data_IF_832491096648
#
_entry.id   IF_832491096648
#
_cell.length_a   1.000
_cell.length_b   1.000
_cell.length_c   1.000
_cell.angle_alpha   90.00
_cell.angle_beta   90.00
_cell.angle_gamma   90.00
#
_symmetry.space_group_name_H-M   'P 1'
#
loop_
_entity.id
_entity.type
_entity.pdbx_description
1 polymer ?
#
# COMPACT_ATOMS: atom_id res chain seq x y z
N UNK A 1 -20.90 -8.34 17.03
CA UNK A 1 -19.83 -7.63 16.51
C UNK A 1 -18.76 -7.85 17.66
N UNK A 2 -17.99 -8.72 17.65
CA UNK A 2 -17.26 -9.06 18.84
C UNK A 2 -15.85 -7.70 18.70
N UNK A 3 -15.92 -7.30 19.10
CA UNK A 3 -14.10 -6.27 19.01
C UNK A 3 -13.20 -6.73 19.51
N UNK A 4 -12.61 -7.38 18.58
CA UNK A 4 -11.30 -8.15 19.07
C UNK A 4 -10.36 -7.02 19.25
N UNK A 5 -10.06 -6.47 20.85
CA UNK A 5 -9.00 -6.25 21.63
C UNK A 5 -7.66 -6.40 20.99
N UNK A 6 -7.10 -5.69 19.75
CA UNK A 6 -5.88 -5.85 19.37
C UNK A 6 -4.94 -5.39 20.32
N UNK A 7 -4.36 -6.83 20.90
CA UNK A 7 -3.39 -6.12 22.33
C UNK A 7 -2.26 -5.26 21.38
N UNK A 8 -1.99 -4.68 22.21
CA UNK A 8 -0.96 -3.40 21.27
C UNK A 8 0.69 -4.38 20.67
N UNK A 9 1.15 -4.25 19.36
CA UNK A 9 1.83 -5.10 18.87
C UNK A 9 3.07 -4.37 19.08
N UNK A 10 4.06 -4.97 20.13
CA UNK A 10 5.40 -4.47 20.42
C UNK A 10 6.28 -3.99 19.07
N UNK A 11 6.47 -2.77 19.82
CA UNK A 11 7.31 -2.13 18.55
C UNK A 11 9.17 -2.03 19.62
N UNK A 12 10.06 -3.45 18.61
CA UNK A 12 11.08 -3.18 18.81
C UNK A 12 12.35 -2.00 18.32
N UNK A 13 13.19 -1.89 18.89
CA UNK A 13 14.54 -1.02 18.25
C UNK A 13 14.61 -1.58 17.06
N UNK A 14 15.25 -0.91 16.23
CA UNK A 14 15.61 -1.37 14.86
C UNK A 14 17.02 -2.82 14.95
N UNK A 15 17.91 -2.36 15.98
CA UNK A 15 18.62 -2.97 16.27
C UNK A 15 18.19 -4.29 16.52
N UNK A 16 17.58 -4.34 17.65
CA UNK A 16 17.16 -5.53 18.24
C UNK A 16 15.90 -6.63 16.90
N UNK A 17 15.07 -6.07 15.98
CA UNK A 17 14.55 -5.99 14.76
C UNK A 17 15.91 -7.26 14.26
N UNK A 18 16.79 -6.53 13.39
CA UNK A 18 17.65 -7.33 12.67
C UNK A 18 18.34 -8.89 13.53
N UNK A 19 18.29 -8.60 15.11
CA UNK A 19 18.68 -9.99 15.40
C UNK A 19 17.31 -11.30 15.65
N UNK A 20 16.13 -10.79 15.60
CA UNK A 20 14.90 -11.25 15.70
C UNK A 20 14.70 -11.71 14.11
N UNK A 21 15.33 -11.34 13.05
CA UNK A 21 14.74 -11.47 11.38
C UNK A 21 14.47 -13.18 11.13
N UNK A 22 15.81 -13.54 11.72
CA UNK A 22 15.90 -14.93 11.19
C UNK A 22 14.65 -15.74 12.10
N UNK A 23 14.26 -15.45 13.51
CA UNK A 23 13.49 -16.55 14.06
C UNK A 23 11.75 -15.87 13.70
N UNK A 24 11.86 -15.00 12.76
CA UNK A 24 10.60 -14.40 12.15
C UNK A 24 10.14 -14.80 11.19
N UNK A 25 11.61 -15.17 10.36
CA UNK A 25 11.08 -15.51 8.86
C UNK A 25 10.71 -17.35 9.15
N UNK A 26 11.07 -17.88 10.09
CA UNK A 26 10.67 -19.21 10.64
C UNK A 26 9.57 -18.68 10.97
N UNK A 27 8.80 -18.11 11.91
CA UNK A 27 7.12 -18.31 12.26
C UNK A 27 6.41 -18.29 11.30
N UNK A 28 7.11 -17.51 10.37
CA UNK A 28 6.59 -17.15 8.84
C UNK A 28 5.68 -18.42 8.46
N UNK A 29 6.85 -18.88 8.04
CA UNK A 29 7.05 -20.56 7.42
C UNK A 29 6.07 -21.40 7.69
N UNK A 30 5.97 -20.87 9.35
CA UNK A 30 5.39 -21.96 10.42
C UNK A 30 3.70 -21.17 10.01
N UNK A 31 3.55 -20.33 10.33
CA UNK A 31 2.49 -19.40 10.50
C UNK A 31 1.87 -19.41 9.64
N UNK A 32 1.88 -19.22 8.02
CA UNK A 32 2.01 -18.53 6.36
C UNK A 32 1.00 -17.06 7.40
N UNK A 33 0.47 -17.03 6.83
CA UNK A 33 -0.36 -14.86 6.61
C UNK A 33 -0.95 -14.98 7.78
N UNK A 34 -1.13 -15.63 8.41
CA UNK A 34 -1.28 -15.78 10.30
C UNK A 34 -0.56 -15.44 11.34
N UNK A 35 0.99 -15.69 10.77
CA UNK A 35 2.27 -15.62 11.72
C UNK A 35 2.03 -13.42 12.29
N UNK A 36 2.65 -13.45 13.41
CA UNK A 36 2.30 -12.41 13.84
C UNK A 36 3.77 -11.58 13.63
N UNK A 37 3.08 -10.21 12.99
CA UNK A 37 4.31 -9.58 12.54
C UNK A 37 5.46 -8.86 13.74
N UNK A 38 6.45 -8.63 12.81
CA UNK A 38 7.57 -7.49 13.11
C UNK A 38 7.59 -6.04 13.26
N UNK A 39 7.38 -5.30 14.02
CA UNK A 39 7.11 -3.66 14.09
C UNK A 39 8.45 -3.03 14.90
N UNK A 40 9.05 -2.12 14.20
CA UNK A 40 9.87 -1.50 14.69
C UNK A 40 10.27 -0.51 13.84
N UNK A 41 11.33 0.64 15.53
CA UNK A 41 11.67 2.07 15.12
C UNK A 41 12.30 2.46 15.99
N UNK A 42 12.05 4.32 16.11
CA UNK A 42 13.03 5.00 17.25
C UNK A 42 12.23 4.96 18.46
N UNK A 43 12.58 5.13 19.41
CA UNK A 43 11.68 5.90 20.68
C UNK A 43 10.51 4.90 20.64
N UNK A 44 10.19 3.65 20.42
CA UNK A 44 9.14 2.96 20.59
C UNK A 44 8.03 3.23 19.39
N UNK A 45 8.50 4.38 18.67
CA UNK A 45 7.53 4.94 17.43
C UNK A 45 7.35 3.49 16.66
N UNK A 46 6.18 3.05 15.81
CA UNK A 46 6.71 2.06 14.90
C UNK A 46 6.60 3.27 13.84
N UNK A 47 7.94 2.30 12.87
CA UNK A 47 8.33 3.24 11.42
C UNK A 47 8.36 2.35 10.56
N UNK A 48 8.61 0.81 10.34
CA UNK A 48 8.61 -0.21 9.71
C UNK A 48 7.73 -1.54 10.34
N UNK A 49 7.50 -2.52 9.29
CA UNK A 49 6.70 -3.22 9.64
C UNK A 49 7.37 -4.56 8.88
N UNK A 50 7.88 -5.90 9.18
CA UNK A 50 7.66 -7.09 8.69
C UNK A 50 6.73 -8.05 8.76
N UNK A 51 6.02 -8.79 7.41
CA UNK A 51 5.18 -9.07 7.48
C UNK A 51 5.15 -10.38 6.78
N UNK A 52 4.49 -11.79 6.88
CA UNK A 52 4.82 -12.79 6.07
C UNK A 52 4.16 -12.58 4.54
N UNK A 53 5.19 -13.13 3.79
CA UNK A 53 4.64 -13.02 2.06
C UNK A 53 3.42 -13.26 1.90
N UNK A 54 3.40 -14.53 2.32
CA UNK A 54 1.50 -14.80 2.05
C UNK A 54 0.66 -13.69 2.38
N UNK A 55 0.42 -12.60 3.27
CA UNK A 55 -0.07 -11.88 4.26
C UNK A 55 -0.63 -10.38 3.19
N UNK A 56 1.43 -10.38 2.72
CA UNK A 56 1.78 -9.13 1.84
C UNK A 56 1.01 -9.30 -0.12
N UNK A 57 0.50 -10.51 -0.53
CA UNK A 57 0.43 -10.91 -1.74
C UNK A 57 -1.22 -10.90 -1.72
N UNK A 58 -1.94 -11.08 -0.39
CA UNK A 58 -3.28 -11.19 -0.01
C UNK A 58 -3.67 -9.73 0.13
N UNK A 59 -2.69 -8.30 0.58
CA UNK A 59 -3.00 -7.21 0.82
C UNK A 59 -2.49 -5.92 -0.61
N UNK A 60 -1.98 -7.05 -1.40
CA UNK A 60 -1.76 -6.22 -3.00
C UNK A 60 -2.72 -5.52 -3.14
N UNK A 61 -3.67 -6.46 -3.62
CA UNK A 61 -4.71 -6.07 -4.46
C UNK A 61 -5.46 -4.76 -3.73
N UNK A 62 -5.90 -4.69 -2.41
CA UNK A 62 -6.37 -4.20 -1.28
C UNK A 62 -4.89 -2.18 -1.74
N UNK A 63 -4.07 -2.67 -1.12
CA UNK A 63 -2.94 -1.51 -1.64
C UNK A 63 -3.08 -0.76 -2.86
N UNK A 64 -3.28 -1.91 -4.07
CA UNK A 64 -3.52 -1.16 -5.27
C UNK A 64 -4.72 -0.04 -5.36
N UNK A 65 -5.94 -0.95 -4.45
CA UNK A 65 -7.37 -0.10 -4.98
C UNK A 65 -6.61 1.27 -3.91
N UNK A 66 -6.59 1.44 -3.29
CA UNK A 66 -6.09 2.55 -2.63
C UNK A 66 -5.15 3.47 -2.95
N UNK A 67 -4.04 3.21 -3.95
CA UNK A 67 -3.84 4.20 -4.68
C UNK A 67 -3.97 4.79 -5.90
N UNK A 68 -4.80 4.05 -6.34
CA UNK A 68 -5.93 4.19 -7.39
C UNK A 68 -6.80 5.54 -6.97
N UNK A 69 -7.54 5.36 -5.89
CA UNK A 69 -8.47 5.99 -5.34
C UNK A 69 -7.59 7.44 -4.84
N UNK A 70 -6.05 7.19 -4.68
CA UNK A 70 -5.83 8.46 -4.84
C UNK A 70 -5.60 9.79 -5.74
N UNK A 71 -4.93 8.70 -7.03
CA UNK A 71 -5.08 9.47 -8.06
C UNK A 71 -6.05 9.79 -8.58
N UNK A 72 -7.07 9.12 -8.38
CA UNK A 72 -8.49 9.56 -9.30
C UNK A 72 -8.92 10.96 -8.59
N UNK A 73 -8.79 11.31 -7.00
CA UNK A 73 -9.34 12.10 -6.16
C UNK A 73 -7.89 13.61 -6.64
N UNK A 74 -6.90 12.93 -6.83
CA UNK A 74 -6.00 14.20 -7.85
C UNK A 74 -6.23 14.33 -8.88
N UNK A 75 -6.65 13.74 -10.08
CA UNK A 75 -7.50 13.99 -11.15
C UNK A 75 -8.66 15.04 -11.12
N UNK A 76 -9.80 14.37 -10.30
CA UNK A 76 -10.78 15.17 -10.10
C UNK A 76 -10.57 16.64 -9.47
N UNK A 77 -9.24 16.96 -8.99
CA UNK A 77 -9.35 17.93 -7.98
C UNK A 77 -8.50 18.90 -9.22
N UNK A 78 -8.39 18.02 -10.06
CA UNK A 78 -6.98 19.09 -11.54
C UNK A 78 -8.30 19.29 -12.22
N UNK A 79 -9.63 19.42 -12.23
CA UNK A 79 -11.03 19.64 -13.07
C UNK A 79 -11.53 18.66 -13.96
N UNK A 80 -12.51 19.24 -13.82
CA UNK A 80 -13.60 18.25 -15.11
C UNK A 80 -12.30 17.61 -16.51
N UNK A 81 -12.69 16.16 -16.36
CA UNK A 81 -11.90 15.71 -17.99
C UNK A 81 -13.05 15.80 -19.06
N UNK A 82 -12.03 16.47 -20.14
CA UNK A 82 -12.68 17.05 -21.32
C UNK A 82 -12.48 16.17 -22.70
N UNK A 83 -13.82 16.08 -23.47
CA UNK A 83 -13.39 14.58 -24.38
C UNK A 83 -12.56 14.94 -25.60
N UNK A 84 -11.19 14.27 -26.07
CA UNK A 84 -10.08 14.39 -26.76
C UNK A 84 -10.80 15.21 -27.79
N UNK A 85 -11.96 14.73 -28.61
CA UNK A 85 -12.33 15.47 -29.76
C UNK A 85 -12.64 16.96 -29.82
N UNK A 86 -13.09 17.57 -28.29
CA UNK A 86 -13.42 18.79 -27.88
C UNK A 86 -11.96 19.65 -28.38
N UNK A 87 -10.97 19.00 -26.98
CA UNK A 87 -9.73 19.13 -26.81
C UNK A 87 -8.77 19.66 -28.38
N UNK A 88 -8.99 18.75 -29.38
CA UNK A 88 -8.24 18.90 -30.87
C UNK A 88 -9.53 19.90 -31.24
N UNK A 89 -10.59 20.15 -31.71
CA UNK A 89 -11.20 21.35 -31.98
C UNK A 89 -10.50 22.50 -31.12
N UNK A 90 -10.80 22.79 -30.39
CA UNK A 90 -10.44 24.11 -29.44
C UNK A 90 -8.82 24.78 -29.84
N UNK A 91 -7.68 23.44 -30.12
CA UNK A 91 -6.47 23.53 -30.83
C UNK A 91 -6.00 23.77 -32.00
N UNK A 92 -7.45 23.36 -32.67
CA UNK A 92 -7.36 23.44 -34.18
C UNK A 92 -6.74 22.34 -35.13
N UNK A 93 -7.16 20.88 -34.53
CA UNK A 93 -6.64 19.74 -35.29
C UNK A 93 -7.80 19.37 -35.32
N UNK A 94 -7.85 19.13 -36.76
CA UNK A 94 -8.57 17.95 -37.31
C UNK A 94 -8.18 16.68 -37.49
N UNK A 95 -8.91 15.60 -36.79
CA UNK A 95 -8.49 14.35 -36.98
C UNK A 95 -8.48 13.58 -38.61
N UNK A 96 -9.05 14.39 -39.47
CA UNK A 96 -8.72 13.59 -40.57
C UNK A 96 -7.48 14.21 -41.43
N UNK A 97 -6.64 15.23 -41.02
CA UNK A 97 -6.16 16.25 -41.23
C UNK A 97 -4.32 14.78 -41.24
N UNK A 98 -5.13 14.11 -41.07
CA UNK A 98 -3.65 12.96 -40.27
C UNK A 98 -3.91 11.39 -40.77
N UNK A 99 -4.81 10.93 -41.06
CA UNK A 99 -5.02 9.79 -41.92
C UNK A 99 -4.22 9.37 -42.79
#
# INVERSE_FOLDING_TARGET
MSSSAALPIPVLPTSEARGQLSSALRRFREGGALAAPVVFGAQRRPEGVVIPFELYAELLPVIEDVEIAHLVRERDKAGASVPLADVAAAIGLNPDDYQ
#
